data_IF_860476698217
#
_entry.id   IF_860476698217
#
_cell.length_a   1.000
_cell.length_b   1.000
_cell.length_c   1.000
_cell.angle_alpha   90.00
_cell.angle_beta   90.00
_cell.angle_gamma   90.00
#
_symmetry.space_group_name_H-M   'P 1'
#
loop_
_entity.id
_entity.type
_entity.pdbx_description
1 polymer ?
#
# COMPACT_ATOMS: atom_id res chain seq x y z
N UNK A 1 15.91 -9.30 44.73
CA UNK A 1 15.65 -7.91 44.07
C UNK A 1 14.76 -8.42 42.66
N UNK A 2 13.12 -8.40 42.84
CA UNK A 2 12.20 -8.33 41.48
C UNK A 2 12.46 -7.49 40.89
N UNK A 3 12.87 -8.07 39.37
CA UNK A 3 13.04 -7.36 38.40
C UNK A 3 11.96 -7.31 37.42
N UNK A 4 11.15 -6.44 37.78
CA UNK A 4 9.68 -5.96 37.49
C UNK A 4 9.99 -5.98 36.50
N UNK A 5 9.76 -7.04 35.09
CA UNK A 5 9.01 -7.09 34.21
C UNK A 5 8.28 -5.90 34.03
N UNK A 6 8.54 -4.98 33.30
CA UNK A 6 7.42 -4.17 33.12
C UNK A 6 6.89 -3.80 31.24
N UNK A 7 5.57 -5.09 31.34
CA UNK A 7 5.12 -5.73 30.42
C UNK A 7 4.40 -4.29 29.60
N UNK A 8 4.26 -4.55 28.34
CA UNK A 8 3.84 -3.95 27.45
C UNK A 8 2.08 -3.93 28.09
N UNK A 9 1.61 -3.19 28.51
CA UNK A 9 -0.11 -3.04 28.65
C UNK A 9 -0.51 -2.33 27.82
N UNK A 10 -1.33 -3.50 27.77
CA UNK A 10 -2.67 -2.75 26.48
C UNK A 10 -3.95 -2.37 27.54
N UNK A 11 -3.83 -0.98 27.40
CA UNK A 11 -5.18 -0.03 28.38
C UNK A 11 -6.23 -0.71 28.00
N UNK A 12 -6.71 -0.56 26.63
CA UNK A 12 -7.88 -1.04 25.86
C UNK A 12 -8.05 -1.13 24.77
N UNK A 13 -8.72 -2.26 24.59
CA UNK A 13 -8.18 -3.79 23.43
C UNK A 13 -9.36 -2.94 22.40
N UNK A 14 -10.52 -2.18 22.61
CA UNK A 14 -10.97 -1.35 21.45
C UNK A 14 -10.32 -0.03 20.98
N UNK A 15 -9.58 0.56 21.66
CA UNK A 15 -8.87 1.63 21.01
C UNK A 15 -7.76 1.18 20.23
N UNK A 16 -7.22 -0.29 20.53
CA UNK A 16 -6.00 -0.40 19.93
C UNK A 16 -6.59 -1.21 18.65
N UNK A 17 -7.55 -1.61 18.56
CA UNK A 17 -8.43 -1.96 17.32
C UNK A 17 -8.58 -0.64 16.66
N UNK A 18 -9.04 0.29 16.80
CA UNK A 18 -9.68 1.37 16.36
C UNK A 18 -8.39 2.04 15.55
N UNK A 19 -7.30 2.06 16.45
CA UNK A 19 -5.90 2.97 15.86
C UNK A 19 -5.44 1.72 14.44
N UNK A 20 -5.45 0.26 14.83
CA UNK A 20 -4.98 -0.31 13.66
C UNK A 20 -5.56 -0.48 12.26
N UNK A 21 -7.13 -0.24 12.60
CA UNK A 21 -8.01 -0.01 11.61
C UNK A 21 -7.59 1.36 10.80
N UNK A 22 -7.41 2.68 11.43
CA UNK A 22 -7.15 3.85 11.70
C UNK A 22 -5.81 3.83 10.37
N UNK A 23 -5.00 3.16 11.29
CA UNK A 23 -3.53 2.91 10.58
C UNK A 23 -3.75 2.83 9.23
N UNK A 24 -4.23 1.39 8.91
CA UNK A 24 -4.43 0.70 7.89
C UNK A 24 -5.01 1.52 6.98
N UNK A 25 -6.30 2.14 7.09
CA UNK A 25 -6.60 2.85 6.34
C UNK A 25 -6.49 4.60 5.89
N UNK A 26 -5.08 5.32 7.03
CA UNK A 26 -4.68 6.27 6.61
C UNK A 26 -3.47 6.05 5.73
N UNK A 27 -3.04 4.55 5.32
CA UNK A 27 -1.83 4.17 4.80
C UNK A 27 -2.76 3.94 3.47
N UNK A 28 -3.51 3.25 3.48
CA UNK A 28 -4.08 3.40 1.72
C UNK A 28 -4.65 4.80 1.54
N UNK A 29 -5.23 5.67 1.99
CA UNK A 29 -5.34 6.95 1.86
C UNK A 29 -4.27 7.38 1.65
N UNK A 30 -3.02 7.81 1.88
CA UNK A 30 -2.09 8.13 1.83
C UNK A 30 -1.62 7.83 0.04
N UNK A 31 -1.79 6.21 -0.15
CA UNK A 31 -1.55 5.32 -1.49
C UNK A 31 -2.52 5.74 -2.67
N UNK A 32 -3.54 6.40 -2.33
CA UNK A 32 -4.71 6.54 -3.71
C UNK A 32 -4.63 8.36 -3.78
N UNK A 33 -4.12 9.06 -2.73
CA UNK A 33 -3.83 10.46 -2.59
C UNK A 33 -2.22 10.66 -3.62
N UNK A 34 -1.89 9.47 -4.00
CA UNK A 34 -0.39 9.98 -4.82
C UNK A 34 -1.06 9.65 -5.98
N UNK A 35 -1.75 7.98 -5.86
CA UNK A 35 -2.23 7.90 -7.45
C UNK A 35 -3.07 9.05 -7.87
N UNK A 36 -4.04 9.64 -7.27
CA UNK A 36 -4.98 10.84 -8.01
C UNK A 36 -4.14 12.12 -8.48
N UNK A 37 -2.51 12.07 -7.96
CA UNK A 37 -1.98 13.51 -8.12
C UNK A 37 -1.43 13.00 -9.48
N UNK A 38 -1.03 11.62 -9.73
CA UNK A 38 -0.63 11.25 -11.34
C UNK A 38 -1.30 11.65 -12.30
N UNK A 39 -2.35 11.77 -12.37
CA UNK A 39 -3.11 12.44 -14.13
C UNK A 39 -3.12 11.68 -14.96
N UNK A 40 -2.96 10.63 -15.15
CA UNK A 40 -3.02 9.86 -16.09
C UNK A 40 -4.35 9.01 -16.70
N UNK A 41 -4.23 8.46 -18.11
CA UNK A 41 -5.75 7.71 -18.05
C UNK A 41 -5.54 6.67 -17.15
N UNK A 42 -6.77 6.34 -16.59
CA UNK A 42 -6.79 5.38 -15.64
C UNK A 42 -7.43 3.71 -16.56
N UNK A 43 -6.74 2.66 -16.87
CA UNK A 43 -7.33 1.38 -17.57
C UNK A 43 -8.72 1.19 -16.32
N UNK A 44 -7.83 1.00 -15.03
CA UNK A 44 -8.99 0.28 -14.14
C UNK A 44 -8.29 0.27 -12.52
N UNK A 45 -9.29 -0.57 -11.50
CA UNK A 45 -8.02 -0.46 -10.18
C UNK A 45 -9.33 -1.92 -9.84
N UNK A 46 -8.06 -2.41 -9.00
CA UNK A 46 -8.66 -3.53 -8.37
C UNK A 46 -8.25 -3.19 -6.94
N UNK A 47 -9.10 -4.28 -6.12
CA UNK A 47 -9.53 -4.40 -4.59
C UNK A 47 -9.04 -5.38 -3.90
N UNK A 48 -7.98 -5.71 -3.35
CA UNK A 48 -7.45 -6.61 -2.87
C UNK A 48 -7.24 -6.86 -1.08
N UNK A 49 -7.04 -8.14 -0.48
CA UNK A 49 -6.74 -8.15 0.57
C UNK A 49 -5.41 -7.46 0.95
N UNK A 50 -4.47 -6.71 0.40
CA UNK A 50 -3.00 -5.89 0.40
C UNK A 50 -3.28 -4.71 -0.17
N UNK A 51 -4.67 -4.22 -0.53
CA UNK A 51 -4.76 -2.56 -0.51
C UNK A 51 -5.90 -2.34 -2.29
N UNK A 52 -5.96 -1.32 -2.49
CA UNK A 52 -5.85 -0.67 -3.64
C UNK A 52 -5.23 -0.56 -4.45
N UNK A 53 -5.06 -1.08 -5.77
CA UNK A 53 -3.94 -1.25 -6.79
C UNK A 53 -4.60 -0.68 -8.23
N UNK A 54 -4.29 0.35 -8.78
CA UNK A 54 -4.57 1.35 -9.72
C UNK A 54 -3.39 0.93 -10.48
N UNK A 55 -4.24 0.89 -11.99
CA UNK A 55 -3.53 0.76 -13.19
C UNK A 55 -3.76 1.73 -14.50
N UNK A 56 -2.28 2.24 -14.43
CA UNK A 56 -2.51 3.31 -15.47
C UNK A 56 -1.70 2.93 -16.80
N UNK A 57 -1.90 3.60 -17.85
CA UNK A 57 -1.76 3.46 -19.70
C UNK A 57 -0.32 3.69 -19.46
N UNK A 58 -0.02 4.97 -18.49
CA UNK A 58 1.17 6.03 -18.88
C UNK A 58 2.26 5.62 -17.90
N UNK A 59 3.59 6.00 -18.50
CA UNK A 59 5.11 5.35 -18.01
C UNK A 59 4.63 6.06 -16.44
N UNK A 60 5.24 5.16 -14.86
CA UNK A 60 5.24 6.21 -14.30
C UNK A 60 6.83 7.01 -14.02
N UNK A 61 6.91 8.18 -13.86
CA UNK A 61 8.21 8.81 -13.76
C UNK A 61 9.16 8.57 -12.55
N UNK A 62 9.96 8.24 -12.57
CA UNK A 62 10.66 8.03 -11.17
C UNK A 62 10.58 8.66 -9.80
N UNK A 63 10.38 9.70 -10.01
CA UNK A 63 9.89 10.52 -9.18
C UNK A 63 8.16 10.02 -8.24
N UNK A 64 7.16 9.40 -9.35
CA UNK A 64 6.05 8.70 -8.79
C UNK A 64 6.33 7.48 -8.26
N UNK A 65 7.09 6.57 -8.72
CA UNK A 65 7.22 5.91 -8.47
C UNK A 65 8.25 5.76 -6.86
N UNK A 66 9.05 6.58 -6.45
CA UNK A 66 9.70 7.03 -5.38
C UNK A 66 8.59 7.74 -4.64
N UNK A 67 7.73 8.28 -4.59
CA UNK A 67 6.52 9.12 -3.46
C UNK A 67 5.85 7.91 -3.34
N UNK A 68 5.03 7.09 -4.10
CA UNK A 68 4.38 5.81 -3.63
C UNK A 68 4.59 4.82 -2.57
N UNK A 69 6.10 5.17 -2.71
CA UNK A 69 6.56 4.40 -1.64
C UNK A 69 7.04 5.58 -0.42
N UNK A 70 7.64 6.30 -0.48
CA UNK A 70 7.86 7.75 0.82
C UNK A 70 6.88 7.92 1.31
N UNK A 71 5.83 8.52 0.66
CA UNK A 71 4.65 9.05 1.15
C UNK A 71 3.66 8.22 2.02
N UNK A 72 3.23 6.96 1.85
CA UNK A 72 2.71 6.20 2.68
C UNK A 72 3.96 5.77 3.56
N UNK A 73 4.98 5.50 3.35
CA UNK A 73 5.78 5.06 4.92
C UNK A 73 5.72 6.60 5.42
N UNK A 74 5.33 7.12 5.30
CA UNK A 74 6.17 9.02 5.82
C UNK A 74 4.50 9.14 7.41
N UNK A 75 3.69 8.71 6.25
CA UNK A 75 2.04 8.70 7.46
C UNK A 75 2.29 7.63 8.52
N UNK A 76 2.46 6.57 7.68
CA UNK A 76 2.50 5.30 8.79
C UNK A 76 3.59 5.41 9.89
N UNK A 77 5.06 5.79 9.58
CA UNK A 77 5.44 6.84 10.60
C UNK A 77 4.94 7.55 11.28
N UNK A 78 4.21 8.35 11.08
CA UNK A 78 3.35 9.30 11.91
C UNK A 78 2.32 9.30 12.56
N UNK A 79 1.32 8.35 11.97
CA UNK A 79 0.21 7.62 12.59
C UNK A 79 0.96 7.07 13.95
N UNK A 80 2.11 5.98 13.35
CA UNK A 80 2.29 4.76 14.65
C UNK A 80 3.26 5.96 15.87
N UNK A 81 3.89 7.27 15.85
CA UNK A 81 4.43 8.34 16.47
C UNK A 81 3.24 8.79 17.16
N UNK A 82 2.22 9.06 16.51
CA UNK A 82 0.80 10.00 17.78
C UNK A 82 0.23 9.07 18.03
N UNK A 83 0.05 7.65 17.40
CA UNK A 83 -1.34 7.20 17.92
C UNK A 83 -0.18 6.22 19.36
N UNK A 84 0.81 5.85 19.38
CA UNK A 84 1.55 5.01 20.34
C UNK A 84 1.90 5.57 21.25
N UNK A 85 2.90 7.43 20.97
CA UNK A 85 3.22 7.84 22.28
C UNK A 85 2.78 9.42 22.68
N UNK A 86 1.34 9.17 22.30
CA UNK A 86 1.23 10.83 22.95
C UNK A 86 0.08 10.26 23.62
N UNK A 87 -0.99 11.35 24.01
CA UNK A 87 -2.01 10.90 25.00
C UNK A 87 -3.17 10.05 24.54
N UNK A 88 -3.02 9.87 23.32
CA UNK A 88 -4.10 8.92 22.55
C UNK A 88 -4.11 7.04 22.60
N UNK A 89 -2.48 6.99 23.15
CA UNK A 89 -2.03 5.83 23.32
C UNK A 89 -2.34 4.57 23.60
N UNK A 90 -2.83 3.63 23.05
CA UNK A 90 -3.59 2.83 23.54
C UNK A 90 -2.92 1.67 24.32
N UNK A 91 -1.61 1.69 24.51
CA UNK A 91 -0.67 1.23 24.83
C UNK A 91 0.39 1.71 26.30
N UNK A 92 0.41 1.45 27.05
CA UNK A 92 1.66 1.78 27.70
C UNK A 92 3.41 1.23 27.87
N UNK A 93 3.92 2.15 26.55
CA UNK A 93 5.39 2.22 26.39
C UNK A 93 5.94 2.51 27.42
N UNK A 94 7.38 1.78 27.68
CA UNK A 94 8.29 3.00 28.56
C UNK A 94 9.26 3.81 27.69
N UNK A 95 9.14 4.81 28.11
CA UNK A 95 9.78 5.47 27.88
C UNK A 95 10.91 5.79 27.35
N UNK A 96 11.39 5.57 26.64
CA UNK A 96 12.63 4.76 26.09
C UNK A 96 12.80 5.31 24.73
N UNK A 97 13.60 6.50 23.79
CA UNK A 97 14.08 6.86 22.92
C UNK A 97 14.41 5.83 21.72
N UNK A 98 14.97 4.67 21.89
CA UNK A 98 15.38 3.67 21.50
C UNK A 98 14.34 2.75 21.09
N UNK A 99 13.26 2.50 22.21
CA UNK A 99 12.35 1.79 21.81
C UNK A 99 11.16 2.32 20.83
N UNK A 100 11.15 3.71 21.13
CA UNK A 100 10.36 3.91 19.96
C UNK A 100 10.40 4.30 18.21
N UNK A 101 11.99 4.36 18.31
CA UNK A 101 12.81 4.27 16.73
C UNK A 101 12.36 2.75 16.33
N UNK A 102 12.52 1.92 17.55
CA UNK A 102 12.39 0.60 17.23
C UNK A 102 10.85 -0.09 16.49
N UNK A 103 9.84 0.49 17.33
CA UNK A 103 8.59 0.37 17.16
C UNK A 103 7.98 0.74 16.21
N UNK A 104 8.01 2.37 15.76
CA UNK A 104 8.15 2.64 14.70
C UNK A 104 8.74 2.43 13.28
N UNK A 105 10.01 1.82 13.71
CA UNK A 105 10.51 1.47 12.34
C UNK A 105 9.89 -0.04 11.81
N UNK A 106 10.25 -1.04 12.59
CA UNK A 106 9.17 -2.09 12.41
C UNK A 106 7.92 -1.83 11.89
N UNK A 107 6.49 -0.87 12.42
CA UNK A 107 5.51 -0.79 11.55
C UNK A 107 5.99 -0.63 10.25
N UNK A 108 6.74 0.72 10.17
CA UNK A 108 6.80 1.25 8.88
C UNK A 108 7.80 0.23 8.08
N UNK A 109 8.21 -0.69 8.44
CA UNK A 109 8.87 -1.86 7.41
C UNK A 109 7.70 -2.60 7.27
N UNK A 110 6.99 -2.72 7.68
CA UNK A 110 5.82 -3.89 7.63
C UNK A 110 5.25 -3.68 6.40
N UNK A 111 4.55 -2.67 6.88
CA UNK A 111 3.57 -1.80 5.63
C UNK A 111 4.83 -1.77 4.39
N UNK A 112 5.70 -1.12 4.56
CA UNK A 112 6.14 -0.20 3.32
C UNK A 112 7.46 -1.49 2.73
N UNK A 113 7.72 -2.33 3.16
CA UNK A 113 8.86 -3.60 2.54
C UNK A 113 7.90 -3.95 1.09
N UNK A 114 7.09 -4.24 0.81
CA UNK A 114 6.45 -4.56 -0.35
C UNK A 114 6.57 -3.65 -1.52
N UNK A 115 6.20 -2.78 -0.79
CA UNK A 115 6.23 -1.38 -1.98
C UNK A 115 7.67 -1.15 -2.35
N UNK A 116 8.48 -1.63 -1.56
CA UNK A 116 9.99 -0.74 -1.65
C UNK A 116 10.38 -1.71 -2.75
N UNK A 117 10.14 -3.14 -2.62
CA UNK A 117 10.92 -4.05 -3.11
C UNK A 117 9.83 -3.96 -5.00
N UNK A 118 8.57 -3.74 -4.90
CA UNK A 118 8.13 -3.37 -5.90
C UNK A 118 8.81 -1.88 -7.03
N UNK A 119 9.20 -0.89 -6.06
CA UNK A 119 9.74 0.35 -6.50
C UNK A 119 11.11 -0.27 -7.21
N UNK A 120 11.70 -0.96 -6.69
CA UNK A 120 13.15 -1.67 -7.27
C UNK A 120 13.07 -2.44 -8.03
N UNK A 121 11.93 -3.25 -8.55
CA UNK A 121 11.64 -4.13 -9.18
C UNK A 121 11.74 -2.83 -10.11
N UNK A 122 10.26 -2.05 -10.41
CA UNK A 122 10.35 -1.20 -11.65
C UNK A 122 10.98 -0.32 -12.12
N UNK A 123 12.27 0.40 -11.23
CA UNK A 123 12.93 0.60 -11.15
C UNK A 123 14.36 -0.32 -12.36
N UNK A 124 14.89 -1.22 -11.69
CA UNK A 124 15.84 -1.89 -12.07
C UNK A 124 14.98 -2.42 -13.68
N UNK A 125 13.98 -2.81 -13.63
CA UNK A 125 12.90 -3.66 -15.00
C UNK A 125 11.96 -2.59 -15.32
N UNK A 126 11.96 -1.65 -16.25
CA UNK A 126 11.09 -0.62 -16.26
C UNK A 126 10.52 -1.73 -17.55
N UNK A 127 9.22 -2.07 -16.88
CA UNK A 127 8.59 -2.57 -17.60
C UNK A 127 7.41 -1.31 -18.67
N UNK A 128 7.03 -1.16 -20.36
CA UNK A 128 6.50 -0.40 -20.89
C UNK A 128 4.70 -0.60 -21.33
N UNK A 129 4.51 -0.22 -21.30
CA UNK A 129 2.93 -0.06 -22.20
C UNK A 129 2.38 -1.40 -22.02
N UNK A 130 1.89 -2.59 -23.23
CA UNK A 130 1.20 -3.52 -22.28
C UNK A 130 1.97 -4.64 -21.42
N UNK A 131 3.09 -5.02 -21.17
CA UNK A 131 3.65 -5.90 -20.71
C UNK A 131 3.61 -5.24 -18.87
N UNK A 132 3.45 -3.90 -18.70
CA UNK A 132 3.67 -3.63 -17.86
C UNK A 132 1.86 -3.96 -16.90
N UNK A 133 1.03 -3.66 -18.02
CA UNK A 133 -0.63 -3.88 -18.03
C UNK A 133 -1.33 -5.73 -17.59
N UNK A 134 -0.17 -6.65 -18.37
CA UNK A 134 -0.60 -7.73 -18.34
C UNK A 134 0.54 -8.26 -16.94
N UNK A 135 1.86 -8.01 -16.98
CA UNK A 135 2.20 -8.41 -15.59
C UNK A 135 1.08 -7.87 -13.90
N UNK A 136 0.66 -6.49 -14.35
CA UNK A 136 -0.41 -5.88 -13.43
C UNK A 136 -1.48 -7.04 -13.30
N UNK A 137 -2.21 -7.28 -14.09
CA UNK A 137 -3.35 -8.03 -13.96
C UNK A 137 -3.02 -9.87 -13.78
N UNK A 138 -1.78 -10.39 -13.60
CA UNK A 138 -1.10 -11.23 -13.59
C UNK A 138 -1.33 -11.44 -12.12
N UNK A 139 -0.35 -10.24 -11.25
CA UNK A 139 -0.28 -10.02 -9.88
C UNK A 139 -1.69 -10.01 -9.09
N UNK A 140 -2.72 -9.33 -9.70
CA UNK A 140 -3.88 -9.01 -9.87
C UNK A 140 -4.78 -10.29 -9.26
N UNK A 141 -4.50 -11.61 -10.55
CA UNK A 141 -5.27 -12.97 -10.43
C UNK A 141 -4.65 -13.42 -9.33
N UNK A 142 -3.21 -13.02 -9.16
CA UNK A 142 -2.95 -14.29 -8.40
C UNK A 142 -3.41 -13.87 -6.76
N UNK A 143 -3.28 -12.56 -6.85
CA UNK A 143 -3.82 -11.89 -5.23
C UNK A 143 -5.62 -12.25 -5.67
N UNK A 144 -6.42 -12.16 -4.17
CA UNK A 144 -7.85 -12.67 -4.45
C UNK A 144 -8.37 -11.19 -4.74
N UNK A 145 -7.81 -10.59 -5.38
CA UNK A 145 -8.25 -9.04 -5.99
C UNK A 145 -9.29 -9.23 -7.02
N UNK A 146 -10.69 -8.44 -6.44
CA UNK A 146 -11.28 -7.82 -7.57
C UNK A 146 -11.05 -6.71 -8.49
N UNK A 147 -10.92 -7.02 -9.69
CA UNK A 147 -10.63 -5.83 -10.97
C UNK A 147 -11.54 -5.04 -11.62
N UNK A 148 -11.56 -4.06 -11.43
CA UNK A 148 -12.67 -3.46 -12.17
C UNK A 148 -11.88 -2.14 -12.93
N UNK A 149 -12.53 -2.50 -14.61
CA UNK A 149 -12.26 -1.50 -15.62
C UNK A 149 -12.75 -0.55 -15.65
N UNK A 150 -12.42 0.79 -16.26
CA UNK A 150 -12.57 1.55 -16.76
C UNK A 150 -13.30 1.76 -18.13
N UNK A 151 -14.04 2.21 -18.62
CA UNK A 151 -14.60 2.28 -19.82
C UNK A 151 -13.45 2.56 -20.84
N UNK A 152 -12.79 3.52 -20.36
CA UNK A 152 -11.46 3.59 -21.40
C UNK A 152 -10.45 2.27 -21.37
N UNK A 153 -10.66 1.62 -20.29
CA UNK A 153 -9.09 0.53 -20.06
C UNK A 153 -10.35 -0.64 -20.57
N UNK A 154 -11.72 -0.95 -20.98
CA UNK A 154 -12.23 -1.78 -21.77
C UNK A 154 -12.25 -1.18 -23.32
N UNK A 155 -12.16 -0.38 -23.55
CA UNK A 155 -11.94 -0.20 -24.62
C UNK A 155 -10.33 -0.47 -25.69
N UNK A 156 -9.40 -0.03 -24.43
CA UNK A 156 -8.26 -0.35 -24.85
C UNK A 156 -7.61 -1.61 -24.75
N UNK A 157 -8.48 -2.36 -24.17
CA UNK A 157 -7.86 -4.10 -23.80
C UNK A 157 -8.38 -4.54 -25.56
N UNK A 158 -9.70 -4.31 -25.45
CA UNK A 158 -10.78 -4.58 -26.62
C UNK A 158 -9.86 -4.59 -28.19
N UNK A 159 -9.35 -3.30 -28.30
CA UNK A 159 -8.23 -2.57 -29.32
C UNK A 159 -7.29 -3.46 -29.50
N UNK A 160 -6.77 -3.62 -28.27
CA UNK A 160 -4.94 -4.02 -28.51
C UNK A 160 -4.70 -5.26 -28.06
N UNK A 161 -5.75 -6.12 -27.34
CA UNK A 161 -5.75 -7.95 -27.52
C UNK A 161 -6.73 -8.37 -27.99
N UNK A 162 -7.46 -7.72 -28.69
CA UNK A 162 -8.72 -8.27 -29.37
C UNK A 162 -9.49 -9.30 -28.57
N UNK A 163 -9.88 -9.32 -27.39
CA UNK A 163 -10.31 -10.35 -26.42
C UNK A 163 -11.17 -9.11 -25.06
N UNK A 164 -12.52 -9.49 -24.43
CA UNK A 164 -12.82 -9.21 -23.60
C UNK A 164 -11.93 -9.23 -22.64
N UNK A 165 -12.03 -8.54 -21.32
CA UNK A 165 -11.50 -8.59 -20.25
C UNK A 165 -11.40 -9.53 -19.26
N UNK A 166 -12.56 -10.49 -19.57
CA UNK A 166 -12.73 -11.64 -18.63
C UNK A 166 -12.68 -12.64 -19.65
N UNK A 167 -12.45 -12.88 -20.99
CA UNK A 167 -11.96 -13.86 -21.32
C UNK A 167 -9.91 -14.13 -21.22
N UNK A 168 -9.66 -12.98 -21.04
CA UNK A 168 -8.41 -12.24 -20.92
C UNK A 168 -7.96 -12.90 -19.49
N UNK A 169 -8.63 -12.62 -18.30
CA UNK A 169 -8.69 -13.44 -17.12
C UNK A 169 -9.28 -14.55 -16.72
N UNK A 170 -9.69 -15.47 -17.90
CA UNK A 170 -9.61 -16.82 -18.20
C UNK A 170 -8.45 -17.84 -18.61
N UNK A 171 -7.70 -17.36 -19.38
CA UNK A 171 -6.93 -18.06 -20.16
C UNK A 171 -5.50 -17.73 -19.53
N UNK A 172 -5.02 -16.56 -18.93
CA UNK A 172 -3.96 -16.11 -18.15
C UNK A 172 -3.60 -17.28 -16.34
#
# INVERSE_FOLDING_TARGET
>A
MPVVLSGIHVANLLSLVVFLVLWIVLFECAHVLVTMLRHGPLIGWAVGPLGVTVMFLQEPSTLFIWLNVLFPALVSGFVLYFGLFTSLSPISIQNRPLIKVAVIAVGVLLTSTVDFVNAMRDVRYPLWGEARILRSLQLLQTSWARIHFTPFGLSYLRDHFGSNPTDLLQVM
#
